data_IF_819946401135
#
_entry.id   IF_819946401135
#
_cell.length_a   1.000
_cell.length_b   1.000
_cell.length_c   1.000
_cell.angle_alpha   90.00
_cell.angle_beta   90.00
_cell.angle_gamma   90.00
#
_symmetry.space_group_name_H-M   'P 1'
#
loop_
_entity.id
_entity.type
_entity.pdbx_description
1 polymer ?
#
# COMPACT_ATOMS: atom_id res chain seq x y z
N UNK A 1 14.83 -3.83 24.87
CA UNK A 1 15.08 -5.00 24.98
C UNK A 1 14.75 -5.62 24.10
N UNK A 2 15.51 -6.22 22.98
CA UNK A 2 15.19 -6.84 21.87
C UNK A 2 15.27 -8.59 21.93
N UNK A 3 14.04 -8.84 22.34
CA UNK A 3 14.04 -10.68 22.48
C UNK A 3 14.45 -11.18 21.54
N UNK A 4 15.96 -11.37 21.11
CA UNK A 4 16.06 -12.35 20.20
C UNK A 4 15.66 -13.81 20.51
N UNK A 5 13.76 -13.90 19.99
CA UNK A 5 13.59 -15.12 20.11
C UNK A 5 14.49 -15.88 18.96
N UNK A 6 15.45 -17.14 19.28
CA UNK A 6 15.84 -18.18 18.57
C UNK A 6 14.34 -18.75 18.52
N UNK A 7 13.94 -18.58 17.09
CA UNK A 7 12.45 -19.60 16.59
C UNK A 7 13.18 -21.21 16.97
N UNK A 8 11.76 -22.12 17.02
CA UNK A 8 11.61 -23.34 17.05
C UNK A 8 12.46 -23.58 16.07
N UNK A 9 13.59 -24.68 15.43
CA UNK A 9 14.07 -24.75 13.93
C UNK A 9 13.23 -25.14 13.15
N UNK A 10 11.92 -25.28 13.63
CA UNK A 10 10.83 -25.54 11.76
C UNK A 10 10.09 -23.81 11.66
N UNK A 11 10.30 -22.93 12.49
CA UNK A 11 9.96 -21.85 12.23
C UNK A 11 10.71 -21.25 11.40
N UNK A 12 12.02 -21.39 12.39
CA UNK A 12 13.36 -21.17 11.11
C UNK A 12 13.26 -21.43 10.30
N UNK A 13 12.92 -22.45 9.35
CA UNK A 13 12.82 -23.11 8.37
C UNK A 13 12.27 -22.21 7.57
N UNK A 14 10.62 -22.21 8.14
CA UNK A 14 9.78 -21.57 7.42
C UNK A 14 9.74 -20.30 7.32
N UNK A 15 10.44 -19.80 8.20
CA UNK A 15 10.83 -17.93 7.77
C UNK A 15 11.60 -17.70 7.08
N UNK A 16 12.82 -18.80 7.48
CA UNK A 16 13.67 -18.66 5.51
C UNK A 16 12.93 -18.49 4.10
N UNK A 17 11.44 -19.31 4.61
CA UNK A 17 10.78 -19.48 3.16
C UNK A 17 10.13 -18.42 2.88
N UNK A 18 9.97 -18.16 3.55
CA UNK A 18 8.74 -16.40 3.77
C UNK A 18 9.14 -15.70 3.26
N UNK A 19 11.05 -15.36 3.94
CA UNK A 19 11.87 -14.13 3.52
C UNK A 19 12.47 -14.71 2.37
N UNK A 20 12.78 -15.95 1.31
CA UNK A 20 12.90 -15.72 -0.04
C UNK A 20 11.81 -15.94 -1.16
N UNK A 21 10.76 -16.10 -0.71
CA UNK A 21 9.32 -16.12 -1.05
C UNK A 21 9.14 -14.19 -2.00
N UNK A 22 9.36 -13.19 -0.31
CA UNK A 22 9.63 -12.09 0.04
C UNK A 22 10.66 -11.17 -1.42
N UNK A 23 11.95 -11.75 -1.34
CA UNK A 23 12.81 -11.38 -1.25
C UNK A 23 12.82 -11.56 -3.15
N UNK A 24 12.39 -12.29 -3.35
CA UNK A 24 12.17 -12.52 -5.32
C UNK A 24 10.62 -12.24 -6.00
N UNK A 25 9.88 -11.59 -5.03
CA UNK A 25 8.28 -11.02 -5.27
C UNK A 25 7.73 -11.82 -5.62
N UNK A 26 7.60 -13.37 -5.19
CA UNK A 26 6.36 -14.24 -5.39
C UNK A 26 5.36 -14.24 -4.39
N UNK A 27 4.37 -13.51 -4.83
CA UNK A 27 2.90 -13.46 -3.64
C UNK A 27 2.69 -14.92 -3.53
N UNK A 28 2.52 -15.81 -4.69
CA UNK A 28 1.70 -17.13 -5.12
C UNK A 28 2.73 -18.17 -3.88
N UNK A 29 4.28 -17.97 -4.02
CA UNK A 29 4.55 -18.88 -3.58
C UNK A 29 4.66 -18.49 -1.97
N UNK A 30 4.62 -16.74 -1.68
CA UNK A 30 4.53 -16.40 -0.58
C UNK A 30 3.32 -16.94 0.82
N UNK A 31 2.04 -16.50 -0.26
CA UNK A 31 0.65 -17.07 0.22
C UNK A 31 0.70 -18.63 0.71
N UNK A 32 1.38 -19.55 -0.01
CA UNK A 32 1.61 -20.87 0.07
C UNK A 32 2.02 -21.11 1.13
N UNK A 33 3.69 -20.41 1.66
CA UNK A 33 3.96 -21.05 3.06
C UNK A 33 4.01 -19.37 4.34
N UNK A 34 2.84 -18.55 3.96
CA UNK A 34 2.87 -17.61 5.33
C UNK A 34 2.59 -18.12 6.38
N UNK A 35 3.14 -17.44 7.31
CA UNK A 35 2.85 -17.84 8.91
C UNK A 35 2.99 -16.55 9.48
N UNK A 36 1.53 -16.16 9.82
CA UNK A 36 1.24 -14.93 10.44
C UNK A 36 1.84 -14.45 12.01
N UNK A 37 2.21 -15.30 12.54
CA UNK A 37 2.78 -15.62 13.73
C UNK A 37 4.40 -14.80 13.79
N UNK A 38 4.74 -15.50 12.50
CA UNK A 38 6.16 -15.52 11.61
C UNK A 38 6.74 -14.04 11.37
N UNK A 39 5.70 -13.46 11.36
CA UNK A 39 5.82 -12.21 10.54
C UNK A 39 7.09 -10.86 10.77
N UNK A 40 7.06 -10.93 12.15
CA UNK A 40 7.89 -9.92 13.26
C UNK A 40 9.22 -10.79 13.02
N UNK A 41 9.66 -11.98 12.58
CA UNK A 41 10.82 -12.30 12.77
C UNK A 41 11.84 -11.80 12.06
N UNK A 42 13.10 -11.66 12.39
CA UNK A 42 14.19 -10.78 11.89
C UNK A 42 15.42 -11.85 11.20
N UNK A 43 15.77 -11.56 9.64
CA UNK A 43 16.93 -12.11 9.18
C UNK A 43 18.24 -12.41 10.07
N UNK A 44 18.23 -12.91 10.88
CA UNK A 44 19.68 -13.69 11.41
C UNK A 44 20.71 -14.49 10.51
N UNK A 45 21.88 -13.77 10.31
CA UNK A 45 23.18 -14.87 9.91
C UNK A 45 23.06 -16.02 10.60
N UNK A 46 23.24 -16.08 11.77
CA UNK A 46 23.55 -17.34 12.52
C UNK A 46 22.47 -18.20 12.10
N UNK A 47 21.06 -17.93 12.48
CA UNK A 47 20.13 -18.80 12.17
C UNK A 47 19.99 -19.44 10.90
N UNK A 48 20.37 -18.41 9.72
CA UNK A 48 20.20 -18.59 8.28
C UNK A 48 21.48 -19.93 8.23
N UNK A 49 22.29 -19.46 8.45
CA UNK A 49 24.15 -20.87 8.47
C UNK A 49 23.61 -21.97 9.50
N UNK A 50 22.58 -21.81 10.26
CA UNK A 50 22.57 -23.07 10.87
C UNK A 50 21.64 -23.58 10.14
N UNK A 51 20.11 -23.40 9.51
CA UNK A 51 19.54 -24.36 8.51
C UNK A 51 19.97 -24.19 7.75
N UNK A 52 20.94 -23.45 6.74
CA UNK A 52 21.86 -24.42 5.82
C UNK A 52 22.54 -25.57 6.12
N UNK A 53 23.31 -25.42 7.32
CA UNK A 53 23.80 -26.25 8.02
C UNK A 53 23.20 -27.60 8.19
N UNK A 54 21.88 -27.54 8.80
CA UNK A 54 21.13 -28.57 8.61
C UNK A 54 20.75 -29.49 7.91
N UNK A 55 20.60 -28.94 6.76
CA UNK A 55 19.56 -28.72 5.19
C UNK A 55 21.16 -30.22 4.78
N UNK A 56 22.02 -29.29 4.64
CA UNK A 56 22.92 -29.94 4.11
C UNK A 56 23.80 -31.41 4.66
N UNK A 57 23.64 -31.16 5.87
CA UNK A 57 23.34 -32.78 6.49
C UNK A 57 22.64 -34.00 6.26
N UNK A 58 21.06 -33.25 5.91
CA UNK A 58 20.11 -34.05 5.95
C UNK A 58 19.95 -34.51 4.53
N UNK A 59 20.47 -34.08 3.38
CA UNK A 59 20.81 -33.69 2.10
C UNK A 59 22.04 -35.13 1.56
N UNK A 60 22.97 -34.82 2.32
CA UNK A 60 24.11 -36.48 2.52
C UNK A 60 23.79 -36.92 2.82
N UNK A 61 22.28 -37.36 3.63
CA UNK A 61 22.09 -38.61 4.05
C UNK A 61 20.90 -40.02 3.09
N UNK A 62 20.79 -38.54 1.64
CA UNK A 62 19.64 -39.23 0.48
C UNK A 62 20.65 -40.35 -0.11
N UNK A 63 19.85 -41.20 -0.96
CA UNK A 63 20.54 -42.86 -0.67
C UNK A 63 20.70 -42.23 -2.26
N UNK A 64 19.74 -41.99 -3.42
CA UNK A 64 20.31 -41.28 -4.36
C UNK A 64 21.18 -40.16 -4.50
N UNK A 65 22.15 -40.62 -5.65
CA UNK A 65 23.45 -39.50 -5.71
C UNK A 65 22.83 -38.56 -7.09
N UNK A 66 22.35 -38.53 -7.38
CA UNK A 66 22.08 -37.45 -8.63
C UNK A 66 20.64 -36.56 -7.57
N UNK A 67 19.73 -36.67 -7.38
CA UNK A 67 18.82 -36.32 -6.25
C UNK A 67 19.48 -35.66 -5.35
N UNK A 68 20.68 -35.78 -4.56
CA UNK A 68 21.52 -35.46 -3.63
C UNK A 68 22.21 -34.49 -3.82
N UNK A 69 23.03 -34.73 -5.63
CA UNK A 69 23.86 -33.64 -6.21
C UNK A 69 23.20 -32.56 -6.63
N UNK A 70 21.78 -32.62 -7.39
CA UNK A 70 20.83 -31.67 -7.64
C UNK A 70 20.43 -30.40 -6.51
N UNK A 71 19.77 -31.27 -5.36
CA UNK A 71 19.75 -30.23 -4.10
C UNK A 71 20.46 -29.60 -3.50
N UNK A 72 21.88 -30.29 -3.56
CA UNK A 72 23.08 -29.67 -2.92
C UNK A 72 23.39 -28.22 -3.66
N UNK A 73 23.63 -28.74 -5.33
CA UNK A 73 23.58 -27.19 -5.88
C UNK A 73 22.87 -26.19 -5.72
N UNK A 74 21.12 -26.85 -5.67
CA UNK A 74 20.11 -25.38 -5.35
C UNK A 74 20.34 -24.96 -4.11
N UNK A 75 20.60 -25.55 -2.81
CA UNK A 75 20.95 -25.09 -1.83
C UNK A 75 22.33 -24.30 -1.64
N UNK A 76 23.37 -24.51 -2.66
CA UNK A 76 24.61 -23.57 -2.48
C UNK A 76 24.27 -22.18 -3.42
N UNK A 77 23.87 -22.76 -4.66
CA UNK A 77 22.98 -21.56 -5.16
C UNK A 77 22.10 -20.19 -4.19
N UNK A 78 21.26 -21.17 -3.60
CA UNK A 78 20.43 -19.79 -2.70
C UNK A 78 21.39 -19.22 -1.59
N UNK A 79 22.27 -20.04 -1.15
CA UNK A 79 23.32 -19.51 -0.24
C UNK A 79 23.57 -18.77 -0.99
N UNK A 80 24.84 -18.75 -1.74
CA UNK A 80 25.13 -17.84 -2.26
C UNK A 80 24.48 -16.48 -3.04
N UNK A 81 23.22 -16.62 -3.32
CA UNK A 81 21.83 -15.36 -4.03
C UNK A 81 21.58 -14.65 -2.46
N UNK A 82 21.83 -15.19 -1.46
CA UNK A 82 21.57 -14.42 -0.19
C UNK A 82 22.80 -13.57 0.32
N UNK A 83 24.00 -14.39 0.21
CA UNK A 83 24.42 -13.44 0.61
C UNK A 83 25.42 -12.04 -0.21
N UNK A 84 25.09 -12.73 -1.64
CA UNK A 84 25.41 -11.48 -2.72
C UNK A 84 23.85 -10.31 -2.25
N UNK A 85 22.82 -11.16 -2.40
CA UNK A 85 21.74 -9.78 -1.52
C UNK A 85 22.47 -8.94 -0.66
N UNK A 86 22.73 -9.56 0.81
CA UNK A 86 23.27 -9.04 1.47
C UNK A 86 24.25 -7.61 1.53
N UNK A 87 25.39 -8.15 0.40
CA UNK A 87 26.42 -7.72 -0.19
C UNK A 87 25.69 -6.10 -0.76
N UNK A 88 25.33 -6.83 -1.90
CA UNK A 88 23.98 -5.94 -2.58
C UNK A 88 23.71 -4.40 -1.85
N UNK A 89 23.36 -4.68 -0.69
CA UNK A 89 22.54 -3.89 0.14
C UNK A 89 20.77 -4.58 -0.09
N UNK A 90 20.54 -5.20 -1.02
CA UNK A 90 18.74 -5.63 -1.27
C UNK A 90 18.46 -6.31 -0.39
N UNK A 91 19.22 -6.85 0.79
CA UNK A 91 18.72 -7.78 2.27
C UNK A 91 19.95 -6.83 3.42
N UNK A 92 19.14 -6.74 4.50
CA UNK A 92 19.96 -6.34 5.56
C UNK A 92 19.85 -7.47 6.98
N UNK A 93 20.80 -7.82 7.50
CA UNK A 93 20.62 -8.47 8.26
C UNK A 93 19.65 -7.45 10.01
N UNK A 94 18.87 -8.18 10.13
CA UNK A 94 17.50 -7.95 11.07
C UNK A 94 16.37 -7.39 10.40
N UNK A 95 16.32 -7.20 9.06
CA UNK A 95 15.22 -6.43 8.56
C UNK A 95 13.75 -8.08 8.78
N UNK A 96 12.64 -7.55 8.77
CA UNK A 96 11.26 -8.42 8.62
C UNK A 96 10.80 -8.82 7.20
N UNK A 97 9.57 -9.47 6.89
CA UNK A 97 9.37 -9.54 5.80
C UNK A 97 8.82 -8.59 5.22
N UNK A 98 8.47 -7.58 6.34
CA UNK A 98 8.05 -6.21 5.67
C UNK A 98 8.93 -5.09 5.23
N UNK A 99 10.18 -5.24 6.16
CA UNK A 99 11.27 -4.27 5.33
C UNK A 99 11.89 -4.71 4.39
N UNK A 100 12.47 -6.51 4.47
CA UNK A 100 12.51 -6.57 2.68
C UNK A 100 11.79 -6.06 1.20
N UNK A 101 10.02 -6.35 1.80
CA UNK A 101 9.23 -5.73 0.89
C UNK A 101 9.09 -4.42 -0.04
N UNK A 102 9.51 -4.15 1.46
CA UNK A 102 9.28 -2.43 1.20
C UNK A 102 11.10 -1.72 0.58
N UNK A 103 12.18 -2.28 0.77
CA UNK A 103 13.41 -2.13 0.29
C UNK A 103 13.67 -2.32 -1.43
N UNK A 104 12.41 -3.68 -1.74
CA UNK A 104 12.93 -4.07 -2.76
C UNK A 104 12.07 -3.43 -3.29
N UNK A 105 11.10 -2.26 -3.05
CA UNK A 105 9.41 -2.05 -3.84
C UNK A 105 8.54 -3.12 -4.29
N UNK A 106 8.41 -4.12 -3.45
CA UNK A 106 7.10 -5.39 -3.71
C UNK A 106 6.22 -5.13 -3.45
N UNK A 107 5.70 -3.80 -3.99
CA UNK A 107 3.81 -3.50 -3.56
C UNK A 107 3.07 -4.55 -3.48
N UNK A 108 3.10 -5.73 -4.22
CA UNK A 108 2.19 -6.90 -4.22
C UNK A 108 2.32 -8.20 -2.85
N UNK A 109 3.57 -7.86 -2.94
CA UNK A 109 3.92 -8.43 -1.36
C UNK A 109 3.34 -7.34 -0.03
N UNK A 110 3.57 -6.87 -0.10
CA UNK A 110 3.28 -5.22 1.12
C UNK A 110 1.81 -5.73 1.18
N UNK A 111 0.61 -5.38 0.01
CA UNK A 111 -0.61 -5.15 0.07
C UNK A 111 -0.93 -7.11 0.50
N UNK A 112 0.10 -8.04 0.47
CA UNK A 112 -0.51 -9.40 1.10
C UNK A 112 -0.68 -9.37 2.21
N UNK A 113 0.73 -9.04 2.93
CA UNK A 113 1.13 -8.77 4.20
C UNK A 113 0.46 -7.81 5.25
N UNK A 114 -0.14 -7.30 4.50
CA UNK A 114 -1.29 -5.71 5.18
C UNK A 114 -3.01 -5.87 4.80
N UNK A 115 -3.10 -6.95 4.10
CA UNK A 115 -4.36 -7.00 3.26
C UNK A 115 -5.04 -8.40 3.73
N UNK A 116 -4.20 -9.50 3.97
CA UNK A 116 -4.64 -10.74 4.52
C UNK A 116 -5.66 -10.72 5.76
N UNK A 117 -6.59 -10.65 5.71
CA UNK A 117 -7.30 -11.15 7.05
C UNK A 117 -6.93 -12.68 7.60
N UNK A 118 -6.73 -11.71 8.86
CA UNK A 118 -6.08 -12.90 9.69
C UNK A 118 -7.12 -13.96 10.24
N UNK A 119 -7.70 -14.39 9.12
CA UNK A 119 -8.93 -15.78 9.29
C UNK A 119 -8.09 -16.81 9.85
N UNK A 120 -8.31 -17.07 11.25
CA UNK A 120 -7.90 -18.05 11.71
C UNK A 120 -9.37 -18.58 11.24
N UNK A 121 -9.08 -20.26 10.47
CA UNK A 121 -9.90 -20.56 10.04
C UNK A 121 -9.82 -21.56 11.27
N UNK A 122 -11.13 -21.16 12.02
CA UNK A 122 -11.72 -22.31 12.77
C UNK A 122 -13.13 -22.34 11.92
N UNK A 123 -12.99 -23.37 11.05
CA UNK A 123 -14.35 -24.14 10.30
C UNK A 123 -15.16 -24.92 11.58
N UNK A 124 -15.70 -23.76 12.65
CA UNK A 124 -16.84 -24.55 13.18
C UNK A 124 -18.59 -24.26 11.99
N UNK A 125 -18.53 -25.43 11.33
CA UNK A 125 -19.66 -25.36 10.62
C UNK A 125 -20.80 -25.69 11.51
N UNK A 126 -21.49 -24.35 12.41
CA UNK A 126 -22.94 -24.57 12.67
C UNK A 126 -23.91 -24.48 11.73
N UNK A 127 -24.59 -25.24 11.91
CA UNK A 127 -25.50 -25.61 10.66
C UNK A 127 -27.06 -24.75 11.44
N UNK A 128 -27.67 -23.99 10.53
CA UNK A 128 -28.89 -23.25 11.38
C UNK A 128 -29.84 -24.29 11.41
N UNK A 129 -29.92 -25.60 12.36
CA UNK A 129 -31.13 -26.25 12.80
C UNK A 129 -31.82 -25.70 13.70
N UNK A 130 -33.33 -25.38 13.00
CA UNK A 130 -34.11 -24.95 13.80
C UNK A 130 -34.66 -25.35 15.48
N UNK A 131 -35.31 -24.94 15.92
CA UNK A 131 -36.07 -25.00 17.22
C UNK A 131 -36.16 -26.01 18.30
N UNK A 132 -36.46 -25.85 19.82
CA UNK A 132 -37.10 -26.69 21.04
C UNK A 132 -36.24 -27.10 21.65
N UNK A 133 -36.85 -26.37 22.98
CA UNK A 133 -36.55 -26.98 23.93
C UNK A 133 -35.70 -28.45 24.35
N UNK A 134 -34.93 -28.34 25.75
CA UNK A 134 -35.37 -28.80 27.14
C UNK A 134 -33.96 -28.75 27.71
N UNK A 135 -34.22 -28.59 29.20
CA UNK A 135 -32.77 -28.31 30.59
C UNK A 135 -32.75 -30.40 30.27
N UNK A 136 -31.68 -29.87 30.82
CA UNK A 136 -30.81 -31.14 31.64
C UNK A 136 -29.30 -30.90 32.20
N UNK A 137 -29.09 -31.08 33.12
CA UNK A 137 -27.83 -31.09 34.61
C UNK A 137 -26.56 -31.90 34.36
N UNK A 138 -25.55 -31.71 34.67
CA UNK A 138 -24.36 -32.56 34.92
C UNK A 138 -23.80 -33.62 33.88
N UNK A 139 -22.46 -33.07 33.68
CA UNK A 139 -21.46 -34.13 33.74
C UNK A 139 -20.00 -33.89 33.49
N UNK A 140 -18.87 -34.09 34.55
CA UNK A 140 -17.61 -33.52 34.54
C UNK A 140 -16.90 -33.92 32.89
N UNK A 141 -15.71 -33.27 33.95
CA UNK A 141 -15.06 -33.70 31.64
C UNK A 141 -13.55 -32.33 31.67
N UNK A 142 -12.75 -32.69 32.74
CA UNK A 142 -11.06 -31.40 32.89
C UNK A 142 -11.07 -31.75 31.17
N UNK A 143 -10.88 -30.78 30.43
CA UNK A 143 -9.67 -30.59 29.55
C UNK A 143 -10.14 -28.57 29.67
N UNK A 144 -8.53 -28.41 30.26
CA UNK A 144 -8.32 -26.91 30.00
C UNK A 144 -7.25 -26.96 28.94
N UNK A 145 -8.30 -26.52 28.21
CA UNK A 145 -7.93 -25.60 26.73
C UNK A 145 -7.40 -24.49 27.39
N UNK A 146 -6.17 -24.38 27.20
CA UNK A 146 -5.26 -22.96 27.30
C UNK A 146 -5.81 -22.43 26.01
N UNK A 147 -6.75 -21.39 25.59
CA UNK A 147 -7.32 -20.85 24.63
C UNK A 147 -5.81 -19.61 24.36
N UNK A 148 -5.03 -20.21 23.48
CA UNK A 148 -3.96 -20.06 23.11
C UNK A 148 -5.03 -18.30 22.00
N UNK A 149 -4.64 -17.20 22.97
CA UNK A 149 -5.31 -16.26 22.51
C UNK A 149 -4.18 -15.90 21.27
N UNK A 150 -4.99 -15.72 20.03
CA UNK A 150 -3.71 -15.29 18.97
C UNK A 150 -2.97 -14.20 19.33
N UNK A 151 -1.68 -14.39 19.24
CA UNK A 151 -0.70 -12.98 19.72
C UNK A 151 -1.01 -12.32 18.81
N UNK A 152 -1.24 -10.97 19.19
CA UNK A 152 -1.71 -9.36 18.30
C UNK A 152 -1.10 -10.14 16.97
N UNK A 153 -1.77 -8.92 15.95
CA UNK A 153 -1.13 -8.18 15.03
C UNK A 153 0.34 -7.85 15.24
N UNK A 154 1.69 -8.45 15.08
CA UNK A 154 3.07 -7.31 15.02
C UNK A 154 3.23 -6.07 14.03
N UNK A 155 2.78 -4.76 14.91
CA UNK A 155 2.54 -3.22 14.16
C UNK A 155 3.18 -3.17 13.00
N UNK A 156 2.68 -2.66 11.87
CA UNK A 156 3.74 -2.26 10.77
C UNK A 156 5.15 -1.41 11.33
N UNK A 157 4.54 -0.52 11.87
CA UNK A 157 5.64 0.13 12.67
C UNK A 157 7.03 -0.56 13.48
N UNK A 158 6.57 -2.53 13.43
CA UNK A 158 7.79 -2.74 14.08
C UNK A 158 9.75 -2.63 13.11
N UNK A 159 10.46 -1.61 14.31
CA UNK A 159 11.61 -1.93 13.85
C UNK A 159 12.43 -2.62 13.45
N UNK A 160 13.17 -2.63 12.54
CA UNK A 160 14.02 -4.02 12.26
C UNK A 160 15.24 -4.07 13.52
N UNK A 161 16.31 -5.03 13.31
CA UNK A 161 17.33 -5.09 14.26
C UNK A 161 18.38 -3.76 14.92
N UNK A 162 18.11 -3.01 13.32
CA UNK A 162 19.09 -1.63 13.40
C UNK A 162 18.53 -0.69 14.16
N UNK A 163 17.21 -0.63 14.49
CA UNK A 163 16.31 0.81 15.12
C UNK A 163 15.33 1.14 14.06
N UNK A 164 15.77 0.70 12.61
CA UNK A 164 15.39 0.99 11.59
C UNK A 164 13.52 0.95 11.27
N UNK A 165 12.84 1.64 11.18
CA UNK A 165 11.46 1.15 10.70
C UNK A 165 11.29 1.44 8.94
N UNK A 166 10.29 0.59 8.21
CA UNK A 166 9.78 -0.01 7.19
C UNK A 166 9.91 1.53 6.38
N UNK A 167 9.77 2.54 6.78
CA UNK A 167 9.82 3.90 6.47
C UNK A 167 11.19 4.09 5.92
N UNK A 168 12.17 4.01 7.06
CA UNK A 168 13.08 4.68 6.40
C UNK A 168 14.34 3.84 6.06
N UNK A 169 13.64 2.12 5.47
CA UNK A 169 14.51 1.22 4.29
C UNK A 169 13.69 1.45 2.97
N UNK A 170 12.45 2.55 2.45
CA UNK A 170 12.01 2.14 1.79
C UNK A 170 12.82 3.34 0.21
N UNK A 171 13.76 3.65 0.50
CA UNK A 171 14.38 4.28 -0.58
C UNK A 171 13.98 5.45 -1.02
N UNK A 172 13.94 5.18 -2.37
CA UNK A 172 13.34 6.51 -3.45
C UNK A 172 11.93 5.88 -4.08
N UNK A 173 11.69 5.55 -3.34
CA UNK A 173 9.80 4.93 -3.43
C UNK A 173 9.38 5.51 -3.20
N UNK A 174 8.42 6.85 -3.63
CA UNK A 174 7.71 7.42 -3.65
C UNK A 174 6.06 6.86 -3.04
N UNK A 175 5.82 6.18 -4.24
CA UNK A 175 4.46 5.37 -3.57
C UNK A 175 4.52 4.76 -2.08
N UNK A 176 5.53 4.06 -2.05
CA UNK A 176 6.03 3.23 -1.06
C UNK A 176 5.64 4.46 0.07
N UNK A 177 6.69 5.09 0.49
CA UNK A 177 6.59 6.02 1.12
C UNK A 177 5.23 6.95 1.55
N UNK A 178 4.52 6.89 0.91
CA UNK A 178 2.81 7.72 0.43
C UNK A 178 1.82 6.35 1.15
N UNK A 179 1.98 5.03 0.96
CA UNK A 179 1.94 3.87 1.25
C UNK A 179 2.30 4.26 3.06
N UNK A 180 3.37 4.23 2.97
CA UNK A 180 3.68 3.73 4.65
C UNK A 180 3.01 5.00 5.59
N UNK A 181 3.09 6.50 5.27
CA UNK A 181 2.41 7.63 5.93
C UNK A 181 0.99 7.11 6.28
N UNK A 182 0.48 6.92 4.86
CA UNK A 182 -1.21 6.16 5.29
C UNK A 182 -1.09 5.25 6.43
N UNK A 183 -0.40 4.36 6.22
CA UNK A 183 -0.42 3.12 7.49
C UNK A 183 -0.47 3.49 8.80
N UNK A 184 0.19 4.89 9.09
CA UNK A 184 0.73 5.80 10.23
C UNK A 184 -0.95 6.49 10.39
N UNK A 185 -1.46 7.29 9.61
CA UNK A 185 -2.91 7.72 9.92
C UNK A 185 -3.42 6.64 10.36
N UNK A 186 -4.01 5.40 9.96
CA UNK A 186 -4.59 4.58 9.94
C UNK A 186 -4.27 4.40 11.60
N UNK A 187 -3.01 4.19 12.35
CA UNK A 187 -2.63 3.73 13.57
C UNK A 187 -2.90 4.70 14.22
N UNK A 188 -3.09 6.24 13.93
CA UNK A 188 -3.37 7.60 14.53
C UNK A 188 -4.77 7.16 15.10
N UNK A 189 -6.10 6.80 13.74
CA UNK A 189 -7.17 7.11 14.10
C UNK A 189 -7.98 5.46 14.87
N UNK A 190 -7.36 4.69 14.67
CA UNK A 190 -7.67 3.55 15.16
C UNK A 190 -7.11 2.56 16.12
N UNK A 191 -5.70 2.89 16.21
CA UNK A 191 -4.96 2.49 17.08
C UNK A 191 -3.96 1.62 16.57
N UNK A 192 -2.98 0.88 16.72
CA UNK A 192 -1.91 0.03 16.40
C UNK A 192 -2.65 -1.34 16.61
N UNK A 193 -4.02 -1.80 17.34
CA UNK A 193 -4.62 -3.25 17.36
C UNK A 193 -5.98 -2.79 17.52
N UNK A 194 -6.22 -3.26 16.44
CA UNK A 194 -7.67 -2.98 16.31
C UNK A 194 -8.23 -3.67 15.21
N UNK A 195 -9.89 -4.00 16.21
CA UNK A 195 -10.39 -5.68 15.93
C UNK A 195 -10.56 -5.72 13.91
N UNK A 196 -11.11 -4.09 13.31
CA UNK A 196 -11.20 -4.28 11.87
C UNK A 196 -9.76 -4.00 10.50
N UNK A 197 -8.93 -4.28 11.27
CA UNK A 197 -7.15 -4.47 10.76
C UNK A 197 -7.29 -4.38 9.08
N UNK A 198 -6.85 -5.57 8.62
CA UNK A 198 -7.69 -5.72 7.41
C UNK A 198 -9.06 -5.11 6.25
N UNK A 199 -10.05 -5.23 7.10
CA UNK A 199 -10.88 -3.98 6.27
C UNK A 199 -10.78 -2.56 6.51
N UNK A 200 -9.89 -1.68 7.31
CA UNK A 200 -9.08 -0.92 6.56
C UNK A 200 -8.07 -0.52 5.91
N UNK A 201 -7.28 -1.61 5.97
CA UNK A 201 -6.34 -1.49 4.86
C UNK A 201 -7.05 -1.96 3.54
N UNK A 202 -7.98 -2.60 3.51
CA UNK A 202 -9.01 -2.91 1.71
C UNK A 202 -9.33 -1.79 1.61
N UNK A 203 -9.73 -0.64 2.46
CA UNK A 203 -10.47 0.60 2.49
C UNK A 203 -8.89 1.24 1.54
N UNK A 204 -7.99 1.52 2.39
CA UNK A 204 -6.76 2.31 2.18
C UNK A 204 -6.18 1.85 0.60
N UNK A 205 -6.25 0.45 0.28
CA UNK A 205 -6.04 0.20 -1.22
C UNK A 205 -6.54 0.50 -2.29
N UNK A 206 -8.14 0.59 -1.83
CA UNK A 206 -9.41 0.81 -2.68
C UNK A 206 -8.89 2.54 -3.14
N UNK A 207 -8.69 3.25 -1.98
CA UNK A 207 -8.27 4.60 -2.30
C UNK A 207 -7.13 5.02 -3.03
N UNK A 208 -6.39 3.99 -3.04
CA UNK A 208 -4.71 3.99 -3.78
C UNK A 208 -4.93 3.53 -5.09
N UNK A 209 -6.07 3.24 -5.22
CA UNK A 209 -6.52 2.58 -6.96
C UNK A 209 -7.26 3.95 -7.25
N UNK A 210 -7.79 4.31 -6.43
CA UNK A 210 -8.97 5.61 -7.38
C UNK A 210 -8.48 6.61 -7.21
N UNK A 211 -7.53 7.21 -8.86
CA UNK A 211 -6.86 8.06 -8.71
C UNK A 211 -7.80 9.43 -8.78
N UNK A 212 -9.10 9.99 -9.03
CA UNK A 212 -9.59 10.83 -8.78
C UNK A 212 -9.46 11.08 -6.91
N UNK A 213 -8.75 10.31 -6.14
CA UNK A 213 -9.13 10.61 -4.30
C UNK A 213 -8.38 11.63 -4.23
N UNK A 214 -7.65 12.32 -5.01
CA UNK A 214 -7.12 13.67 -4.67
C UNK A 214 -7.91 14.79 -4.51
N UNK A 215 -8.93 14.70 -5.33
CA UNK A 215 -9.72 15.82 -5.57
C UNK A 215 -11.16 15.77 -4.21
N UNK A 216 -10.79 15.00 -3.65
CA UNK A 216 -12.19 15.02 -2.55
C UNK A 216 -11.40 16.07 -1.57
N UNK A 217 -12.11 17.12 -1.28
CA UNK A 217 -11.90 18.32 -0.10
C UNK A 217 -12.89 18.10 1.39
N UNK A 218 -13.83 17.73 0.38
CA UNK A 218 -15.38 18.13 1.92
C UNK A 218 -15.43 16.00 2.35
N UNK A 219 -15.73 16.55 3.98
CA UNK A 219 -16.27 14.90 4.38
C UNK A 219 -17.29 14.43 4.22
N UNK A 220 -18.69 15.31 3.58
CA UNK A 220 -19.35 15.09 2.63
C UNK A 220 -19.16 14.09 1.61
N UNK A 221 -19.04 14.53 0.85
CA UNK A 221 -17.63 13.37 -0.48
C UNK A 221 -17.07 12.53 -0.21
N UNK A 222 -15.87 12.32 0.43
CA UNK A 222 -15.48 11.27 1.54
C UNK A 222 -16.62 10.17 2.43
N UNK A 223 -17.37 10.69 2.83
CA UNK A 223 -18.46 10.15 3.39
C UNK A 223 -19.05 9.11 2.49
N UNK A 224 -19.63 9.86 1.12
CA UNK A 224 -20.24 8.88 0.33
C UNK A 224 -19.21 7.77 -0.11
N UNK A 225 -17.73 8.33 -0.75
CA UNK A 225 -16.55 7.71 -1.31
C UNK A 225 -16.87 6.07 -0.09
N UNK A 226 -16.83 6.32 1.24
CA UNK A 226 -16.94 5.29 2.29
C UNK A 226 -17.76 4.25 2.13
N UNK A 227 -18.78 5.08 1.89
CA UNK A 227 -20.22 4.10 1.94
C UNK A 227 -20.04 3.35 0.53
N UNK A 228 -19.42 3.78 -0.28
CA UNK A 228 -19.61 3.09 -1.66
C UNK A 228 -18.70 2.11 -1.46
N UNK A 229 -17.46 2.62 -1.21
CA UNK A 229 -16.38 1.86 -0.75
C UNK A 229 -16.29 -0.01 -0.08
N UNK A 230 -16.93 0.56 0.89
CA UNK A 230 -17.35 -0.24 2.09
C UNK A 230 -18.29 -0.94 2.63
N UNK A 231 -19.45 -0.58 2.21
CA UNK A 231 -20.85 -1.03 2.47
C UNK A 231 -21.47 -0.65 3.70
N UNK A 232 -20.93 0.54 4.57
CA UNK A 232 -21.11 0.70 5.95
C UNK A 232 -21.92 1.88 6.05
N UNK A 233 -23.01 1.58 7.15
CA UNK A 233 -24.20 2.78 7.07
C UNK A 233 -23.11 3.38 8.04
N UNK A 234 -24.32 4.79 8.39
CA UNK A 234 -23.94 6.07 8.95
C UNK A 234 -23.95 5.42 10.29
N UNK A 235 -24.82 4.76 10.65
CA UNK A 235 -24.33 4.10 12.04
C UNK A 235 -23.63 3.31 13.07
N UNK A 236 -22.72 3.44 11.87
CA UNK A 236 -21.60 1.79 12.33
C UNK A 236 -20.88 2.70 12.89
N UNK A 237 -20.07 2.35 14.43
CA UNK A 237 -19.44 2.72 15.32
C UNK A 237 -17.59 2.78 14.57
N UNK A 238 -17.75 2.78 13.37
CA UNK A 238 -15.83 2.82 13.02
C UNK A 238 -16.23 3.89 11.75
N UNK A 239 -17.78 4.02 11.69
CA UNK A 239 -17.42 4.97 9.84
C UNK A 239 -16.86 6.67 10.23
N UNK A 240 -16.99 6.76 11.06
CA UNK A 240 -16.56 8.12 11.50
C UNK A 240 -14.86 7.93 11.45
N UNK A 241 -14.23 6.87 11.96
CA UNK A 241 -13.02 6.77 11.56
C UNK A 241 -12.32 6.48 10.39
N UNK A 242 -13.41 5.62 9.43
CA UNK A 242 -12.93 5.55 8.07
C UNK A 242 -13.30 6.42 6.84
N UNK A 243 -14.43 7.93 7.67
CA UNK A 243 -13.98 8.58 7.25
C UNK A 243 -12.89 9.75 7.52
N UNK A 244 -12.44 9.71 8.45
CA UNK A 244 -10.89 10.25 9.00
C UNK A 244 -9.97 9.90 8.03
N UNK A 245 -9.61 8.46 8.08
CA UNK A 245 -8.69 7.97 7.50
C UNK A 245 -8.77 8.24 5.20
N UNK A 246 -10.07 8.25 4.84
CA UNK A 246 -9.99 8.38 3.60
C UNK A 246 -9.88 9.75 3.59
N UNK A 247 -10.12 10.96 4.09
CA UNK A 247 -9.54 12.31 3.94
C UNK A 247 -8.41 12.54 4.55
N UNK A 248 -7.73 11.81 4.84
CA UNK A 248 -6.35 12.05 5.20
C UNK A 248 -5.49 11.48 4.53
N UNK A 249 -6.06 10.34 3.48
CA UNK A 249 -5.49 9.26 2.25
C UNK A 249 -5.48 10.66 1.32
N UNK A 250 -6.73 11.51 0.55
CA UNK A 250 -7.05 12.17 -0.40
C UNK A 250 -5.92 12.99 0.03
N UNK A 251 -5.74 14.13 1.72
CA UNK A 251 -5.55 15.17 1.27
C UNK A 251 -3.58 15.01 0.81
N UNK A 252 -3.10 13.67 1.61
CA UNK A 252 -1.78 12.95 1.06
C UNK A 252 -1.56 12.90 -0.45
N UNK A 253 -2.67 12.43 -1.63
CA UNK A 253 -2.26 12.74 -2.40
C UNK A 253 -2.38 13.64 -3.21
N UNK A 254 -3.47 14.85 -2.80
CA UNK A 254 -3.50 16.08 -3.18
C UNK A 254 -2.17 16.83 -2.84
N UNK A 255 -1.25 16.57 -1.70
CA UNK A 255 -0.05 17.25 -1.87
C UNK A 255 0.66 16.51 -2.66
N UNK A 256 0.84 15.07 -2.77
CA UNK A 256 2.07 14.92 -3.68
C UNK A 256 1.45 15.14 -5.22
N UNK A 257 0.59 15.05 -5.57
CA UNK A 257 0.03 15.20 -7.16
C UNK A 257 0.26 16.79 -7.21
N UNK A 258 -0.03 17.65 -6.19
CA UNK A 258 0.14 19.11 -6.93
C UNK A 258 1.78 19.33 -6.50
N UNK A 259 2.61 19.08 -5.66
CA UNK A 259 4.10 18.90 -5.75
C UNK A 259 4.82 18.36 -6.90
N UNK A 260 4.17 17.69 -7.92
CA UNK A 260 4.75 17.09 -9.15
C UNK A 260 4.33 18.06 -9.97
N UNK A 261 2.95 18.72 -9.94
CA UNK A 261 2.63 19.80 -11.06
C UNK A 261 3.12 20.86 -11.24
N UNK A 262 3.23 20.95 -9.83
CA UNK A 262 3.86 22.32 -9.21
C UNK A 262 5.56 22.78 -9.48
N UNK A 263 6.19 21.58 -9.58
CA UNK A 263 7.94 21.17 -10.49
C UNK A 263 7.13 21.40 -12.16
N UNK A 264 6.76 20.89 -12.49
CA UNK A 264 5.94 20.89 -14.14
C UNK A 264 6.03 22.75 -14.14
N UNK A 265 4.75 22.99 -13.86
CA UNK A 265 4.60 24.50 -13.92
C UNK A 265 5.73 25.45 -13.71
N UNK A 266 6.79 25.65 -12.46
CA UNK A 266 8.06 25.85 -12.88
C UNK A 266 8.70 25.51 -13.59
N UNK A 267 8.97 24.66 -13.99
CA UNK A 267 10.15 24.95 -15.26
C UNK A 267 9.40 25.39 -16.50
N UNK A 268 7.92 25.09 -16.42
CA UNK A 268 7.40 25.81 -17.95
C UNK A 268 7.34 27.56 -17.51
N UNK A 269 7.47 28.10 -16.46
CA UNK A 269 7.59 29.26 -15.96
C UNK A 269 9.00 29.96 -16.14
N UNK A 270 9.98 28.85 -16.09
CA UNK A 270 11.56 29.11 -16.27
C UNK A 270 11.73 28.96 -17.44
N UNK A 271 11.17 28.52 -18.75
CA UNK A 271 11.11 28.63 -19.98
C UNK A 271 10.30 29.54 -20.78
N UNK A 272 9.74 30.08 -19.86
CA UNK A 272 9.16 31.92 -20.12
C UNK A 272 9.64 32.91 -19.59
N UNK A 273 10.52 32.82 -19.16
CA UNK A 273 11.58 33.62 -18.37
C UNK A 273 10.77 34.36 -17.35
N UNK A 274 9.96 33.21 -16.46
CA UNK A 274 8.64 34.19 -15.26
C UNK A 274 8.00 34.64 -15.20
N UNK A 275 7.37 35.01 -16.86
CA UNK A 275 6.27 35.82 -17.23
C UNK A 275 5.10 34.38 -16.96
N UNK A 276 3.91 34.73 -16.19
CA UNK A 276 2.66 33.84 -16.26
C UNK A 276 2.13 33.87 -17.55
N UNK A 277 1.77 35.03 -18.11
CA UNK A 277 0.77 34.82 -18.98
C UNK A 277 1.54 35.02 -20.29
N UNK A 278 3.00 34.42 -20.44
CA UNK A 278 3.62 33.67 -21.69
C UNK A 278 3.30 32.40 -21.50
N UNK A 279 3.61 31.65 -20.26
CA UNK A 279 3.70 30.45 -19.80
C UNK A 279 1.91 29.38 -19.88
N UNK A 280 1.12 30.43 -19.58
CA UNK A 280 -0.20 30.32 -20.10
C UNK A 280 -0.39 29.89 -21.51
N UNK A 281 -0.22 30.93 -22.10
CA UNK A 281 -0.33 30.83 -23.97
C UNK A 281 0.77 29.57 -24.32
N UNK A 282 1.87 29.67 -23.53
CA UNK A 282 2.43 28.17 -24.05
C UNK A 282 1.88 26.73 -23.76
N UNK A 283 1.50 27.26 -23.04
CA UNK A 283 0.42 25.76 -22.35
C UNK A 283 -0.50 25.75 -23.55
N UNK A 284 -1.72 26.80 -24.01
CA UNK A 284 -3.10 26.50 -24.67
C UNK A 284 -2.19 26.25 -25.55
N UNK A 285 -1.57 27.06 -26.75
CA UNK A 285 -1.53 27.29 -27.85
C UNK A 285 0.28 26.31 -28.34
N UNK A 286 0.58 26.12 -27.63
CA UNK A 286 2.16 25.52 -27.49
C UNK A 286 2.37 24.40 -27.03
N UNK A 287 1.82 23.51 -26.18
CA UNK A 287 1.22 21.73 -25.76
C UNK A 287 0.43 21.35 -26.76
N UNK A 288 0.66 20.34 -27.35
CA UNK A 288 -0.09 18.95 -27.85
C UNK A 288 -1.01 18.53 -26.72
N UNK A 289 -2.31 17.77 -27.55
CA UNK A 289 -3.16 16.90 -25.82
C UNK A 289 -2.25 15.33 -26.06
N UNK A 290 -1.32 15.14 -27.02
CA UNK A 290 -0.67 14.18 -26.42
C UNK A 290 0.29 14.25 -25.68
N UNK A 291 1.35 15.73 -25.37
CA UNK A 291 2.14 15.61 -24.28
C UNK A 291 1.72 16.47 -22.68
N UNK A 292 -0.06 16.88 -23.00
CA UNK A 292 -0.19 16.99 -21.76
C UNK A 292 -0.55 15.38 -20.99
N UNK A 293 -1.54 14.87 -22.10
CA UNK A 293 -1.71 13.27 -21.38
C UNK A 293 -0.42 12.74 -20.94
N UNK A 294 1.03 12.66 -21.59
CA UNK A 294 1.88 12.22 -20.70
C UNK A 294 2.65 12.61 -19.77
N UNK A 295 2.41 13.91 -19.94
CA UNK A 295 2.54 14.76 -18.23
C UNK A 295 1.92 14.62 -17.32
N UNK A 296 0.77 14.12 -17.26
CA UNK A 296 -0.77 13.90 -16.45
C UNK A 296 -0.47 12.53 -16.24
N UNK A 297 -0.25 11.34 -16.80
CA UNK A 297 0.27 10.16 -17.10
C UNK A 297 1.25 9.73 -16.07
N UNK A 298 2.59 10.52 -16.39
CA UNK A 298 3.92 10.33 -15.65
C UNK A 298 3.53 10.65 -13.64
N UNK A 299 2.86 12.15 -14.09
CA UNK A 299 2.59 12.44 -12.29
C UNK A 299 1.83 11.25 -11.71
N UNK A 300 0.63 10.84 -12.23
CA UNK A 300 0.09 9.55 -11.95
C UNK A 300 0.30 8.73 -11.73
N UNK A 301 1.07 7.79 -12.85
CA UNK A 301 1.84 6.30 -12.64
C UNK A 301 2.84 6.63 -11.33
N UNK A 302 3.28 7.81 -11.18
CA UNK A 302 4.55 8.17 -9.68
C UNK A 302 3.78 7.93 -8.67
N UNK A 303 2.24 8.04 -8.06
CA UNK A 303 1.89 8.07 -7.41
C UNK A 303 0.44 7.22 -6.51
N UNK A 304 -0.01 6.51 -8.28
CA UNK A 304 -0.79 5.85 -8.37
C UNK A 304 -0.45 4.27 -9.39
N UNK A 305 0.25 3.68 -8.44
CA UNK A 305 1.10 1.91 -9.46
C UNK A 305 0.24 1.79 -10.55
N UNK A 306 -1.05 1.90 -9.95
CA UNK A 306 -2.17 0.51 -10.65
C UNK A 306 -3.04 1.68 -11.76
N UNK A 307 -2.71 3.05 -12.25
CA UNK A 307 -2.83 3.54 -13.28
C UNK A 307 -2.35 3.75 -14.70
N UNK A 308 -3.24 2.91 -15.05
CA UNK A 308 -3.60 2.62 -16.51
C UNK A 308 -3.52 3.93 -17.76
N UNK A 309 -2.42 4.69 -18.81
CA UNK A 309 -2.99 5.10 -19.45
C UNK A 309 -3.57 4.49 -20.79
N UNK A 310 -4.54 4.77 -21.01
CA UNK A 310 -5.88 4.31 -21.96
C UNK A 310 -6.28 2.87 -22.06
N UNK A 311 -7.30 2.07 -21.44
CA UNK A 311 -7.55 0.97 -21.38
C UNK A 311 -7.79 0.25 -22.48
N UNK A 312 -6.96 0.19 -24.18
CA UNK A 312 -7.45 -0.62 -25.66
C UNK A 312 -8.22 -0.06 -26.52
N UNK A 313 -9.53 0.96 -26.14
CA UNK A 313 -9.82 1.92 -26.99
C UNK A 313 -9.57 3.53 -26.75
N UNK A 314 -9.11 3.71 -27.83
CA UNK A 314 -8.70 5.76 -28.04
C UNK A 314 -9.88 6.15 -28.12
N UNK A 315 -10.60 6.99 -26.99
CA UNK A 315 -11.38 7.32 -26.93
C UNK A 315 -11.29 8.80 -26.94
N UNK A 316 -11.71 9.50 -28.10
CA UNK A 316 -10.96 10.93 -28.22
C UNK A 316 -11.62 11.66 -27.19
N UNK A 317 -13.04 11.54 -26.83
CA UNK A 317 -13.80 12.46 -25.66
C UNK A 317 -12.78 12.47 -24.28
N UNK A 318 -12.53 11.33 -24.05
CA UNK A 318 -11.64 10.99 -23.01
C UNK A 318 -10.67 11.59 -22.55
N UNK A 319 -9.99 11.67 -23.79
CA UNK A 319 -8.15 11.91 -24.02
C UNK A 319 -8.50 13.64 -23.70
N UNK A 320 -10.34 14.18 -24.68
CA UNK A 320 -10.10 16.05 -24.56
C UNK A 320 -10.16 16.41 -23.20
N UNK A 321 -11.52 15.15 -22.57
CA UNK A 321 -11.32 15.66 -21.39
C UNK A 321 -10.38 15.91 -20.42
N UNK A 322 -9.82 14.99 -20.54
CA UNK A 322 -8.26 14.58 -19.28
C UNK A 322 -7.51 16.11 -19.72
N UNK A 323 -7.54 16.20 -20.93
CA UNK A 323 -6.50 17.76 -21.73
C UNK A 323 -7.16 18.40 -20.78
N UNK A 324 -8.41 18.76 -21.32
CA UNK A 324 -9.32 20.07 -20.51
C UNK A 324 -8.85 20.31 -18.40
N UNK A 325 -8.87 18.99 -18.23
CA UNK A 325 -8.38 18.94 -16.61
C UNK A 325 -6.97 19.49 -16.20
N UNK A 326 -5.82 18.42 -17.20
CA UNK A 326 -4.86 19.06 -16.75
C UNK A 326 -4.75 20.52 -17.07
N UNK A 327 -5.40 21.30 -18.46
CA UNK A 327 -5.11 22.79 -18.46
C UNK A 327 -5.63 23.41 -17.31
N UNK A 328 -6.60 23.55 -16.81
CA UNK A 328 -7.44 23.72 -15.27
C UNK A 328 -6.63 23.51 -14.32
N UNK A 329 -6.02 22.47 -13.88
CA UNK A 329 -4.85 22.63 -12.88
C UNK A 329 -3.23 23.01 -13.22
N UNK A 330 -2.91 22.71 -14.12
CA UNK A 330 -1.92 23.29 -14.50
C UNK A 330 -2.16 24.83 -14.70
N UNK A 331 -3.35 25.35 -14.66
CA UNK A 331 -3.90 27.13 -14.67
C UNK A 331 -3.69 27.34 -13.23
N UNK A 332 -4.16 26.95 -12.36
CA UNK A 332 -3.67 26.55 -10.80
C UNK A 332 -2.13 26.41 -10.37
N UNK A 333 -1.68 25.31 -10.48
CA UNK A 333 0.09 25.21 -10.21
C UNK A 333 0.66 25.76 -10.74
N UNK A 334 0.54 26.97 -11.92
CA UNK A 334 1.59 27.91 -12.36
C UNK A 334 1.46 29.18 -11.35
N UNK A 335 -0.34 29.50 -11.16
CA UNK A 335 -0.20 30.31 -10.35
C UNK A 335 0.48 30.48 -8.84
N UNK A 336 0.23 29.08 -7.96
CA UNK A 336 1.05 29.06 -7.09
C UNK A 336 2.52 28.45 -7.25
N UNK A 337 3.26 28.49 -8.30
CA UNK A 337 4.20 28.79 -9.01
C UNK A 337 5.09 29.97 -9.01
N UNK A 338 4.24 30.91 -9.72
CA UNK A 338 4.93 32.18 -9.98
C UNK A 338 4.35 32.78 -8.00
N UNK A 339 3.12 32.97 -7.46
CA UNK A 339 3.36 33.05 -5.86
C UNK A 339 4.64 32.63 -5.20
N UNK A 340 5.41 31.53 -5.17
CA UNK A 340 6.01 30.40 -4.62
C UNK A 340 7.73 31.80 -4.80
N UNK A 341 7.48 31.63 -5.96
CA UNK A 341 8.84 32.72 -6.86
C UNK A 341 9.02 34.10 -6.36
N UNK A 342 7.58 34.42 -5.89
CA UNK A 342 7.37 36.11 -5.52
C UNK A 342 7.58 36.38 -4.13
N UNK A 343 7.23 35.42 -3.47
CA UNK A 343 7.44 35.17 -1.74
C UNK A 343 8.50 34.38 -1.38
N UNK A 344 9.77 33.83 -2.09
CA UNK A 344 11.39 33.57 -1.25
C UNK A 344 11.10 32.95 -0.54
N UNK A 345 10.39 32.08 0.26
CA UNK A 345 10.94 31.24 1.65
C UNK A 345 10.93 31.91 2.74
N UNK A 346 9.74 31.96 3.53
CA UNK A 346 9.50 32.25 4.59
C UNK A 346 8.35 32.07 4.90
N UNK A 347 7.79 30.77 5.80
CA UNK A 347 6.81 29.89 6.41
C UNK A 347 5.51 30.31 5.76
N UNK A 348 4.92 29.55 4.53
CA UNK A 348 3.40 30.48 3.76
C UNK A 348 2.83 29.25 4.37
N UNK A 349 1.73 29.35 5.42
CA UNK A 349 1.14 27.97 5.93
C UNK A 349 0.67 27.09 4.88
N UNK A 350 0.89 26.07 5.25
CA UNK A 350 0.10 25.10 4.24
C UNK A 350 -1.22 24.85 4.20
N UNK A 351 -2.02 25.53 5.24
CA UNK A 351 -3.45 25.59 5.41
C UNK A 351 -4.11 26.50 3.73
N UNK A 352 -3.04 27.79 3.71
CA UNK A 352 -4.08 28.46 2.14
C UNK A 352 -3.63 27.27 1.04
N UNK A 353 -2.83 26.76 0.97
CA UNK A 353 -2.65 25.96 0.17
C UNK A 353 -3.80 24.82 -0.23
N UNK A 354 -4.48 24.73 1.24
CA UNK A 354 -5.67 23.51 0.73
C UNK A 354 -6.90 24.16 -0.32
N UNK A 355 -7.29 25.17 -0.13
CA UNK A 355 -8.61 25.90 -0.33
C UNK A 355 -8.23 25.99 -2.47
N UNK A 356 -6.94 26.49 -2.78
CA UNK A 356 -6.68 27.04 -3.81
C UNK A 356 -6.59 26.08 -5.36
N UNK A 357 -6.34 24.41 -4.46
CA UNK A 357 -6.03 23.68 -5.82
C UNK A 357 -7.55 22.88 -6.32
N UNK A 358 -8.49 23.37 -5.83
CA UNK A 358 -9.91 23.34 -6.18
C UNK A 358 -10.07 23.36 -7.62
N UNK A 359 -10.85 22.73 -8.79
CA UNK A 359 -11.48 23.00 -9.85
C UNK A 359 -12.67 23.78 -9.47
N UNK A 360 -13.61 24.03 -9.94
CA UNK A 360 -14.22 24.84 -9.77
C UNK A 360 -15.52 24.14 -8.94
N UNK A 361 -15.91 24.83 -8.17
CA UNK A 361 -17.43 23.94 -7.57
C UNK A 361 -18.80 23.28 -8.12
N UNK A 362 -18.45 24.21 -9.60
CA UNK A 362 -19.76 23.83 -10.45
C UNK A 362 -19.24 22.54 -11.46
N UNK A 363 -17.79 22.22 -11.80
CA UNK A 363 -17.04 21.82 -12.09
C UNK A 363 -17.21 20.32 -11.39
N UNK A 364 -16.75 20.03 -10.09
CA UNK A 364 -17.06 19.27 -8.72
C UNK A 364 -18.50 19.01 -9.00
N UNK A 365 -19.27 19.35 -8.90
CA UNK A 365 -20.91 19.20 -9.53
C UNK A 365 -20.89 17.97 -10.29
N UNK A 366 -20.34 18.62 -11.84
CA UNK A 366 -20.25 17.77 -12.40
C UNK A 366 -19.69 16.46 -12.64
N UNK A 367 -18.27 16.42 -11.80
CA UNK A 367 -17.80 14.95 -11.23
C UNK A 367 -18.37 14.66 -10.40
N UNK A 368 -18.85 15.07 -9.64
CA UNK A 368 -20.00 14.36 -8.72
C UNK A 368 -21.19 13.86 -9.08
N UNK A 369 -21.83 14.36 -10.34
CA UNK A 369 -22.89 13.68 -11.46
C UNK A 369 -22.14 12.77 -12.02
N UNK A 370 -20.93 12.68 -12.39
CA UNK A 370 -20.14 11.85 -13.04
C UNK A 370 -19.31 10.35 -11.63
N UNK A 371 -19.76 10.48 -10.19
CA UNK A 371 -19.82 9.72 -9.82
C UNK A 371 -20.93 8.53 -9.29
N UNK A 372 -22.35 9.34 -9.36
CA UNK A 372 -23.31 8.22 -10.25
C UNK A 372 -23.18 7.80 -11.24
N UNK A 373 -23.03 8.60 -11.98
CA UNK A 373 -22.19 7.90 -13.43
C UNK A 373 -20.36 7.05 -13.44
N UNK A 374 -19.40 7.15 -12.53
CA UNK A 374 -18.67 6.18 -12.31
C UNK A 374 -19.46 4.78 -11.59
N UNK A 375 -20.71 4.86 -10.86
CA UNK A 375 -21.28 3.51 -10.33
C UNK A 375 -21.75 3.02 -11.82
N UNK A 376 -22.23 3.64 -12.89
CA UNK A 376 -22.25 3.16 -13.85
C UNK A 376 -21.44 2.06 -14.71
N UNK A 377 -20.56 3.11 -14.67
CA UNK A 377 -19.05 3.36 -15.80
C UNK A 377 -17.96 2.51 -15.28
N UNK A 378 -17.85 2.53 -13.94
CA UNK A 378 -16.39 1.71 -13.65
C UNK A 378 -16.94 0.13 -13.65
N UNK A 379 -18.41 -0.09 -14.19
CA UNK A 379 -18.59 -1.78 -14.00
C UNK A 379 -18.15 -2.64 -13.10
N UNK A 380 -17.81 -2.26 -12.43
CA UNK A 380 -16.82 -3.12 -10.81
C UNK A 380 -17.19 -4.72 -11.23
N UNK A 381 -16.21 -4.79 -11.68
CA UNK A 381 -16.35 -6.51 -12.22
C UNK A 381 -15.01 -6.86 -10.74
N UNK A 382 -14.50 -6.18 -10.17
CA UNK A 382 -13.59 -6.80 -8.55
C UNK A 382 -15.02 -7.24 -7.47
N UNK A 383 -15.97 -6.61 -8.14
CA UNK A 383 -17.37 -7.18 -6.76
C UNK A 383 -17.79 -8.57 -7.17
N UNK A 384 -16.80 -9.15 -8.12
CA UNK A 384 -17.50 -10.40 -8.26
C UNK A 384 -16.10 -10.89 -8.76
N UNK A 385 -15.06 -11.22 -7.61
CA UNK A 385 -14.31 -12.42 -7.46
C UNK A 385 -13.82 -12.61 -5.90
#
# INVERSE_FOLDING_TARGET
>A
MGQTHSAPPNEAVQFRQMVLATYRGDVDKLRSVFQSHLRGFQISRATYLDIIMQEQTHLETLTDSLEREEKLNELQDEKMEFFSALEQGRLALGDTLLHIAVRLGHTDILDFILLNDYHNSFKTLVRPDTAASTLSILASGHYTATTQVAAPPLPTNTPNLKGDLPRDVTGDNCSLQLLLAIVDDVHEVFGSTYREEAKVHRLVRSLRRIWPSWMFEGQQEVAALVRVLYDVRTSDPAFGGLVRVAMAVAERFRVAVSQSGIRLALTLLAECDADLHQARQKLVKGWSMERKSEDLTAIFQRWFPLYKPNGRRKDDEEEEARAVFFDTAMATWLQIAQDLRLFTLKRYDSQIWQRRVCPSPASIGEICVHITSLEGYLRLPHLSV
#
